data_IF_001995267648
#
_entry.id   IF_001995267648
#
_cell.length_a   1.000
_cell.length_b   1.000
_cell.length_c   1.000
_cell.angle_alpha   90.00
_cell.angle_beta   90.00
_cell.angle_gamma   90.00
#
_symmetry.space_group_name_H-M   'P 1'
#
loop_
_entity.id
_entity.type
_entity.pdbx_description
1 polymer ?
#
# COMPACT_ATOMS: atom_id res chain seq x y z
N UNK A 1 29.35 61.00 -10.89
CA UNK A 1 28.89 60.06 -10.03
C UNK A 1 27.93 58.88 -10.43
N UNK A 2 28.55 57.59 -10.73
CA UNK A 2 27.83 56.92 -11.21
C UNK A 2 26.95 55.81 -10.19
N UNK A 3 25.86 55.77 -10.02
CA UNK A 3 25.07 55.36 -8.73
C UNK A 3 24.66 54.13 -9.46
N UNK A 4 25.21 52.73 -9.21
CA UNK A 4 25.31 51.19 -9.35
C UNK A 4 23.83 50.98 -8.72
N UNK A 5 22.55 50.53 -9.38
CA UNK A 5 21.28 50.46 -9.15
C UNK A 5 21.41 48.73 -8.84
N UNK A 6 21.83 48.23 -8.19
CA UNK A 6 21.63 46.63 -7.92
C UNK A 6 20.32 45.86 -7.90
N UNK A 7 19.77 45.63 -8.54
CA UNK A 7 18.22 44.88 -8.74
C UNK A 7 18.64 43.60 -7.85
N UNK A 8 18.02 43.45 -6.90
CA UNK A 8 17.91 41.95 -6.05
C UNK A 8 16.78 41.26 -6.68
N UNK A 9 17.23 40.18 -7.89
CA UNK A 9 16.35 38.92 -7.96
C UNK A 9 15.75 38.32 -7.31
N UNK A 10 14.96 38.82 -5.73
CA UNK A 10 14.46 37.96 -5.14
C UNK A 10 13.64 36.43 -6.03
N UNK A 11 14.54 35.01 -5.97
CA UNK A 11 13.84 34.05 -6.42
C UNK A 11 12.73 33.52 -5.23
N UNK A 12 11.81 33.84 -5.56
CA UNK A 12 10.58 32.93 -4.59
C UNK A 12 10.93 31.06 -4.91
N UNK A 13 11.49 30.39 -4.78
CA UNK A 13 11.18 29.23 -4.62
C UNK A 13 9.87 28.98 -4.34
N UNK A 14 8.90 28.36 -4.93
CA UNK A 14 7.99 27.38 -4.94
C UNK A 14 8.42 26.42 -4.50
N UNK A 15 8.33 26.26 -3.48
CA UNK A 15 8.39 24.56 -3.09
C UNK A 15 6.49 24.30 -3.01
N UNK A 16 7.00 23.32 -4.12
CA UNK A 16 5.97 22.30 -4.31
C UNK A 16 5.72 21.37 -3.29
N UNK A 17 4.71 21.90 -2.12
CA UNK A 17 4.44 20.65 -1.21
C UNK A 17 3.40 19.66 -2.14
N UNK A 18 3.89 18.44 -2.50
CA UNK A 18 4.05 17.55 -3.08
C UNK A 18 3.44 16.98 -1.92
N UNK A 19 1.38 16.48 -2.35
CA UNK A 19 0.75 15.55 -1.20
C UNK A 19 1.28 15.00 -1.06
N UNK A 20 1.34 14.50 0.19
CA UNK A 20 1.96 12.73 0.91
C UNK A 20 0.88 11.86 0.95
N UNK A 21 0.82 11.52 -0.33
CA UNK A 21 -0.36 10.13 -0.36
C UNK A 21 0.42 8.88 0.50
N UNK A 22 0.21 8.53 0.54
CA UNK A 22 0.57 7.52 1.38
C UNK A 22 1.72 6.55 0.77
N UNK A 23 2.86 7.40 0.63
CA UNK A 23 3.91 6.49 -0.18
C UNK A 23 4.45 5.12 1.01
N UNK A 24 4.12 4.28 0.52
CA UNK A 24 4.56 3.37 1.48
C UNK A 24 5.55 3.50 1.46
N UNK A 25 6.56 2.77 3.20
CA UNK A 25 7.57 2.95 3.84
C UNK A 25 8.63 2.08 2.96
N UNK A 26 10.04 2.04 2.77
CA UNK A 26 10.92 1.50 1.85
C UNK A 26 11.33 0.51 2.81
N UNK A 27 10.87 0.18 4.41
CA UNK A 27 10.61 -1.27 4.98
C UNK A 27 9.63 -1.89 4.47
N UNK A 28 8.47 -1.40 4.25
CA UNK A 28 7.18 -2.30 3.88
C UNK A 28 7.67 -2.51 2.22
N UNK A 29 8.12 -1.80 1.46
CA UNK A 29 8.35 -2.59 -0.04
C UNK A 29 9.63 -3.43 0.33
N UNK A 30 10.61 -3.56 1.20
CA UNK A 30 11.96 -4.32 0.84
C UNK A 30 11.31 -5.69 1.81
N UNK A 31 10.01 -5.38 2.94
CA UNK A 31 9.43 -6.73 3.34
C UNK A 31 8.71 -7.66 2.17
N UNK A 32 8.37 -6.68 1.57
CA UNK A 32 7.42 -7.45 0.55
C UNK A 32 8.49 -8.49 -0.85
N UNK A 33 9.52 -7.65 -1.04
CA UNK A 33 10.12 -8.55 -1.57
C UNK A 33 11.58 -9.45 -1.00
N UNK A 34 11.38 -9.11 0.39
CA UNK A 34 12.14 -10.78 1.21
C UNK A 34 11.10 -11.76 1.46
N UNK A 35 9.79 -11.39 0.84
CA UNK A 35 9.05 -12.48 1.05
C UNK A 35 8.16 -12.55 2.53
N UNK A 36 8.53 -11.88 3.50
CA UNK A 36 8.11 -11.73 4.75
C UNK A 36 6.54 -11.30 4.82
N UNK A 37 6.12 -10.52 4.53
CA UNK A 37 4.76 -9.93 4.08
C UNK A 37 4.50 -9.77 2.62
N UNK A 38 2.95 -9.71 2.52
CA UNK A 38 2.24 -9.81 1.30
C UNK A 38 0.75 -9.47 1.43
N UNK A 39 0.42 -9.00 0.21
CA UNK A 39 -1.26 -8.85 0.09
C UNK A 39 -2.60 -9.74 0.24
N UNK A 40 -3.11 -9.96 1.30
CA UNK A 40 -4.46 -10.72 0.95
C UNK A 40 -5.52 -10.64 0.51
N UNK A 41 -6.77 -11.60 0.33
CA UNK A 41 -8.16 -11.76 -0.79
C UNK A 41 -8.69 -10.75 0.20
N UNK A 42 -8.72 -10.38 1.85
CA UNK A 42 -9.55 -9.56 2.43
C UNK A 42 -9.58 -8.49 1.74
N UNK A 43 -8.50 -7.85 1.56
CA UNK A 43 -7.99 -6.02 1.75
C UNK A 43 -6.66 -6.08 3.01
N UNK A 44 -6.30 -6.79 3.30
CA UNK A 44 -5.13 -6.49 4.45
C UNK A 44 -3.90 -6.93 4.09
N UNK A 45 -2.76 -6.69 4.42
CA UNK A 45 -1.39 -6.97 5.08
C UNK A 45 -1.24 -8.68 5.61
N UNK A 46 -0.43 -9.53 5.55
CA UNK A 46 -0.50 -10.44 6.15
C UNK A 46 0.92 -11.02 6.51
N UNK A 47 1.59 -11.97 7.31
CA UNK A 47 2.96 -12.15 7.68
C UNK A 47 2.75 -13.29 6.65
N UNK A 48 3.94 -13.92 5.80
CA UNK A 48 4.13 -14.62 5.53
C UNK A 48 4.96 -16.10 5.93
N UNK A 49 6.07 -15.52 7.02
CA UNK A 49 6.28 -16.05 7.97
C UNK A 49 6.05 -15.34 9.44
N UNK A 50 5.88 -16.05 10.84
CA UNK A 50 5.70 -15.98 12.11
C UNK A 50 6.93 -14.87 12.71
N UNK A 51 8.38 -15.56 12.15
CA UNK A 51 9.40 -14.58 12.63
C UNK A 51 10.04 -13.49 11.84
N UNK A 52 9.03 -12.41 12.42
CA UNK A 52 8.96 -11.06 11.74
C UNK A 52 10.19 -10.16 13.24
N UNK A 53 10.57 -9.28 12.41
CA UNK A 53 10.66 -8.33 13.41
C UNK A 53 9.81 -7.26 14.11
N UNK A 54 10.37 -7.40 15.21
CA UNK A 54 9.00 -6.38 16.04
C UNK A 54 8.32 -4.87 15.58
N UNK A 55 9.49 -4.55 14.66
CA UNK A 55 9.55 -3.12 13.92
C UNK A 55 8.14 -3.50 12.79
N UNK A 56 8.34 -4.70 12.20
CA UNK A 56 8.11 -4.72 10.66
C UNK A 56 6.75 -5.32 11.51
N UNK A 57 6.08 -5.72 12.98
CA UNK A 57 4.83 -6.12 13.04
C UNK A 57 4.33 -4.71 13.30
N UNK A 58 4.78 -3.86 14.18
CA UNK A 58 3.74 -2.18 14.38
C UNK A 58 3.99 -1.90 12.96
N UNK A 59 4.75 -1.57 12.18
CA UNK A 59 4.46 -1.31 10.95
C UNK A 59 2.98 -1.87 9.91
N UNK A 60 3.35 -2.82 9.69
CA UNK A 60 2.10 -3.46 9.07
C UNK A 60 0.54 -3.26 10.15
N UNK A 61 0.67 -3.61 11.22
CA UNK A 61 -0.41 -3.66 12.15
C UNK A 61 -0.62 -2.13 11.67
N UNK A 62 -0.33 -1.29 12.26
CA UNK A 62 -0.61 0.77 11.66
C UNK A 62 -1.31 0.81 9.93
N UNK A 63 -0.74 -0.14 9.49
CA UNK A 63 -1.34 -0.05 7.90
C UNK A 63 -2.55 -0.46 7.89
N UNK A 64 -2.84 -1.83 8.49
CA UNK A 64 -4.30 -2.83 9.13
C UNK A 64 -5.17 -1.91 9.32
N UNK A 65 -4.90 -1.12 10.27
CA UNK A 65 -5.46 -0.16 11.51
C UNK A 65 -6.13 0.57 10.29
N UNK A 66 -5.39 1.58 9.76
CA UNK A 66 -6.12 2.43 8.70
C UNK A 66 -6.91 2.15 7.15
N UNK A 67 -6.48 0.79 7.37
CA UNK A 67 -6.94 0.15 6.10
C UNK A 67 -8.77 0.00 6.76
N UNK A 68 -8.55 -0.67 7.64
CA UNK A 68 -9.97 -0.95 8.58
C UNK A 68 -10.73 -0.03 8.70
N UNK A 69 -10.27 1.35 9.23
CA UNK A 69 -10.86 2.43 9.25
C UNK A 69 -10.99 3.06 7.81
N UNK A 70 -10.60 2.74 6.83
CA UNK A 70 -11.21 3.22 5.55
C UNK A 70 -12.43 2.68 4.68
N UNK A 71 -12.34 1.54 4.83
CA UNK A 71 -13.54 0.28 4.84
C UNK A 71 -14.46 0.55 5.29
N UNK A 72 -14.30 0.33 6.57
CA UNK A 72 -15.75 0.82 7.64
C UNK A 72 -16.49 2.28 7.39
N UNK A 73 -15.36 2.99 6.99
CA UNK A 73 -15.94 4.43 6.30
C UNK A 73 -16.84 4.06 4.73
N UNK A 74 -15.73 3.80 4.18
CA UNK A 74 -16.76 3.60 2.85
C UNK A 74 -17.99 2.41 2.84
N UNK A 75 -18.05 1.54 3.80
CA UNK A 75 -18.96 0.31 3.87
C UNK A 75 -19.96 1.19 4.42
N UNK A 76 -20.28 2.46 5.23
CA UNK A 76 -21.40 2.96 5.80
C UNK A 76 -22.12 3.85 4.80
N UNK A 77 -20.78 4.66 3.99
CA UNK A 77 -21.01 5.63 2.99
C UNK A 77 -21.95 4.58 1.70
N UNK A 78 -21.40 3.29 1.51
CA UNK A 78 -22.49 2.64 0.31
C UNK A 78 -23.41 1.61 0.43
N UNK A 79 -23.82 1.60 1.96
CA UNK A 79 -24.60 0.75 2.41
C UNK A 79 -23.94 -0.95 2.11
N UNK A 80 -23.16 -1.38 2.49
CA UNK A 80 -22.25 -2.74 2.46
C UNK A 80 -21.53 -2.95 3.41
N UNK A 81 -21.02 -4.11 3.47
CA UNK A 81 -20.68 -4.17 4.43
C UNK A 81 -18.96 -3.92 4.34
N UNK A 82 -18.21 -3.86 5.64
CA UNK A 82 -16.41 -3.50 5.23
C UNK A 82 -15.75 -4.83 4.97
N UNK A 83 -16.29 -5.73 5.17
CA UNK A 83 -15.14 -7.09 4.07
C UNK A 83 -15.53 -6.67 2.55
N UNK A 84 -17.17 -6.52 2.12
CA UNK A 84 -17.50 -6.57 1.00
C UNK A 84 -16.35 -5.44 0.34
N UNK A 85 -16.22 -4.11 1.04
CA UNK A 85 -15.26 -3.30 0.69
C UNK A 85 -13.54 -3.53 0.55
N UNK A 86 -13.32 -4.23 1.80
CA UNK A 86 -11.81 -5.24 1.72
C UNK A 86 -11.53 -5.65 0.76
N UNK A 87 -12.25 -6.99 0.05
CA UNK A 87 -12.70 -7.26 -0.86
C UNK A 87 -12.65 -6.81 -2.16
N UNK A 88 -13.11 -5.28 -2.16
CA UNK A 88 -12.90 -5.00 -3.40
C UNK A 88 -12.00 -4.53 -3.69
N UNK A 89 -11.01 -3.90 -2.73
CA UNK A 89 -9.83 -3.40 -2.40
C UNK A 89 -8.71 -4.32 -2.67
N UNK A 90 -8.93 -5.59 -2.22
CA UNK A 90 -7.94 -6.35 -2.81
C UNK A 90 -7.75 -6.59 -4.02
N UNK A 91 -8.52 -6.63 -4.94
CA UNK A 91 -9.04 -6.36 -6.44
C UNK A 91 -7.08 -5.56 -7.10
N UNK A 92 -7.65 -4.24 -6.61
CA UNK A 92 -6.64 -3.57 -6.66
C UNK A 92 -5.65 -3.66 -6.15
N UNK A 93 -5.27 -4.20 -5.04
CA UNK A 93 -3.74 -4.11 -4.06
C UNK A 93 -3.00 -5.43 -4.50
N UNK A 94 -3.96 -6.98 -4.96
CA UNK A 94 -3.43 -7.92 -5.65
C UNK A 94 -2.65 -7.43 -7.35
N UNK A 95 -3.48 -6.39 -7.84
CA UNK A 95 -3.40 -6.46 -9.00
C UNK A 95 -1.76 -5.26 -9.62
N UNK A 96 -1.74 -4.78 -8.09
CA UNK A 96 -0.01 -4.08 -7.96
C UNK A 96 0.84 -4.88 -7.68
N UNK A 97 0.88 -5.87 -7.10
CA UNK A 97 1.65 -6.80 -6.35
C UNK A 97 2.93 -7.08 -7.56
N UNK A 98 4.81 -7.91 -7.05
CA UNK A 98 5.33 -7.46 -7.85
C UNK A 98 5.82 -8.90 -8.50
N UNK A 99 6.22 -9.13 -9.13
CA UNK A 99 6.68 -10.56 -9.41
C UNK A 99 7.97 -11.49 -8.87
N UNK A 100 7.48 -12.05 -7.78
CA UNK A 100 8.45 -12.75 -6.66
C UNK A 100 7.61 -12.40 -5.24
N UNK A 101 6.88 -11.66 -5.32
CA UNK A 101 6.12 -11.24 -4.19
C UNK A 101 5.04 -11.94 -4.00
N UNK A 102 4.98 -12.61 -2.59
CA UNK A 102 3.68 -13.43 -1.99
C UNK A 102 2.32 -12.29 -2.07
N UNK A 103 1.26 -13.32 -2.16
CA UNK A 103 -0.23 -13.41 -1.81
C UNK A 103 -0.57 -14.21 -1.45
N UNK A 104 -1.81 -14.05 -0.32
CA UNK A 104 -2.58 -15.01 0.02
C UNK A 104 -4.17 -14.83 -0.88
N UNK A 105 -4.74 -15.96 -1.48
CA UNK A 105 -5.91 -15.75 -2.33
C UNK A 105 -6.87 -16.45 -0.95
N UNK A 106 -7.90 -16.37 -1.39
CA UNK A 106 -9.23 -17.02 -0.70
C UNK A 106 -8.79 -17.82 -0.52
N UNK A 107 -8.43 -19.08 -0.79
CA UNK A 107 -7.97 -20.75 -0.53
C UNK A 107 -6.87 -21.32 -0.57
N UNK A 108 -6.34 -21.86 0.39
CA UNK A 108 -4.86 -22.36 0.22
C UNK A 108 -4.07 -21.44 1.15
N UNK A 109 -2.49 -21.72 0.94
CA UNK A 109 -1.78 -20.92 1.71
C UNK A 109 -1.12 -19.83 0.56
N UNK A 110 -0.41 -18.96 1.56
CA UNK A 110 0.31 -18.31 0.56
C UNK A 110 1.08 -18.78 -0.76
N UNK A 111 0.70 -17.90 -1.92
CA UNK A 111 1.45 -18.23 -2.77
C UNK A 111 2.52 -16.90 -3.55
N UNK A 112 3.50 -17.68 -4.19
CA UNK A 112 4.14 -16.42 -5.19
C UNK A 112 4.13 -15.94 -6.59
N UNK A 113 4.11 -14.98 -6.17
CA UNK A 113 3.21 -14.16 -7.82
C UNK A 113 4.47 -14.56 -9.05
N UNK A 114 3.97 -15.28 -9.84
CA UNK A 114 4.80 -15.67 -10.61
C UNK A 114 4.35 -15.14 -12.31
N UNK A 115 5.26 -14.94 -13.32
CA UNK A 115 4.70 -14.43 -14.69
C UNK A 115 3.97 -15.34 -15.30
N UNK A 116 2.49 -14.64 -15.40
CA UNK A 116 1.62 -15.87 -16.36
C UNK A 116 0.44 -16.51 -15.70
N UNK A 117 0.66 -16.09 -14.06
CA UNK A 117 -0.69 -16.30 -13.37
C UNK A 117 -0.83 -15.47 -12.42
N UNK A 118 -1.89 -14.58 -12.97
CA UNK A 118 -2.59 -13.42 -12.16
C UNK A 118 -2.92 -13.73 -10.49
N UNK A 119 -2.32 -12.86 -9.81
CA UNK A 119 -2.68 -13.07 -8.51
C UNK A 119 -4.18 -12.34 -8.52
N UNK A 120 -4.69 -11.53 -9.18
CA UNK A 120 -6.47 -10.85 -8.97
C UNK A 120 -7.39 -12.01 -9.76
N UNK A 121 -8.14 -12.50 -8.32
CA UNK A 121 -8.98 -13.33 -8.40
C UNK A 121 -10.57 -12.79 -9.54
N UNK A 122 -10.72 -14.29 -9.80
CA UNK A 122 -11.85 -13.93 -11.56
C UNK A 122 -12.91 -13.07 -11.04
N UNK A 123 -13.25 -13.27 -9.85
CA UNK A 123 -14.40 -12.21 -9.71
C UNK A 123 -14.10 -10.79 -9.44
N UNK A 124 -12.69 -10.10 -9.64
CA UNK A 124 -12.69 -9.27 -9.65
C UNK A 124 -13.00 -7.96 -11.09
N UNK A 125 -13.16 -9.03 -11.83
CA UNK A 125 -13.57 -8.44 -13.86
C UNK A 125 -12.48 -8.72 -14.58
#
# INVERSE_FOLDING_TARGET
MRKFLLLMFAFASLTATVPVVAQESASIVQARRAGLIGERYDGYLGFVTPNVPAELHRQVNAINIRRRSLYHDLASRKGVTPEEVGITAACSLLGRIGVGEYYLPGQGGWRRYATGASPVPAYCG
#
